data_IF_062261290734
#
_entry.id   IF_062261290734
#
_cell.length_a   1.000
_cell.length_b   1.000
_cell.length_c   1.000
_cell.angle_alpha   90.00
_cell.angle_beta   90.00
_cell.angle_gamma   90.00
#
_symmetry.space_group_name_H-M   'P 1'
#
loop_
_entity.id
_entity.type
_entity.pdbx_description
1 polymer ?
#
# COMPACT_ATOMS: atom_id res chain seq x y z
N UNK A 1 -3.17 6.69 -10.20
CA UNK A 1 -2.31 5.26 -9.25
C UNK A 1 -3.27 4.14 -9.25
N UNK A 2 -2.21 3.26 -9.67
CA UNK A 2 -2.76 1.95 -9.51
C UNK A 2 -3.10 1.44 -8.27
N UNK A 3 -4.29 1.00 -8.08
CA UNK A 3 -4.67 0.56 -6.95
C UNK A 3 -3.89 -0.27 -6.26
N UNK A 4 -3.50 -1.43 -6.47
CA UNK A 4 -2.37 -1.72 -5.80
C UNK A 4 -1.36 -1.11 -5.76
N UNK A 5 -0.53 -0.32 -4.98
CA UNK A 5 0.83 0.50 -4.31
C UNK A 5 1.73 -0.65 -5.16
N UNK A 6 3.35 0.17 -5.69
CA UNK A 6 4.17 -0.80 -5.86
C UNK A 6 5.12 -1.24 -4.80
N UNK A 7 4.78 -0.71 -3.54
CA UNK A 7 5.29 -1.75 -2.21
C UNK A 7 4.51 -3.03 -2.03
N UNK A 8 3.45 -3.21 -1.99
CA UNK A 8 2.89 -4.30 -1.91
C UNK A 8 2.73 -5.07 -3.42
N UNK A 9 2.66 -4.72 -4.10
CA UNK A 9 3.04 -5.63 -5.55
C UNK A 9 4.60 -6.32 -5.45
N UNK A 10 5.12 -5.41 -5.07
CA UNK A 10 6.96 -5.73 -4.94
C UNK A 10 6.58 -7.10 -3.88
N UNK A 11 5.92 -7.05 -2.42
CA UNK A 11 5.79 -8.01 -0.96
C UNK A 11 4.98 -9.40 -2.13
N UNK A 12 4.16 -9.43 -2.23
CA UNK A 12 3.23 -10.08 -3.18
C UNK A 12 3.95 -11.15 -4.08
N UNK A 13 4.86 -10.31 -5.17
CA UNK A 13 5.68 -10.84 -5.98
C UNK A 13 7.32 -11.20 -5.23
N UNK A 14 7.59 -11.01 -3.59
CA UNK A 14 8.92 -11.42 -3.35
C UNK A 14 9.58 -12.74 -3.64
N UNK A 15 8.79 -13.95 -3.04
CA UNK A 15 9.49 -15.09 -3.63
C UNK A 15 10.58 -15.04 -5.68
N UNK A 16 9.04 -15.04 -6.16
CA UNK A 16 9.26 -14.92 -7.53
C UNK A 16 10.16 -13.81 -7.75
N UNK A 17 10.35 -12.90 -7.69
CA UNK A 17 11.53 -11.58 -8.11
C UNK A 17 13.02 -12.08 -6.96
N UNK A 18 12.87 -13.14 -6.12
CA UNK A 18 14.16 -13.14 -5.41
C UNK A 18 14.71 -14.34 -6.09
N UNK A 19 13.99 -14.65 -7.15
CA UNK A 19 14.80 -15.90 -8.64
C UNK A 19 14.89 -14.64 -10.15
N UNK A 20 14.32 -13.56 -9.98
CA UNK A 20 14.57 -12.58 -11.14
C UNK A 20 13.55 -13.07 -12.34
N UNK A 21 12.27 -13.83 -11.59
CA UNK A 21 11.39 -14.64 -12.72
C UNK A 21 10.53 -13.50 -13.32
N UNK A 22 10.60 -13.10 -14.86
CA UNK A 22 10.41 -12.33 -15.92
C UNK A 22 8.69 -11.74 -15.78
N UNK A 23 7.84 -13.06 -15.30
CA UNK A 23 6.40 -12.65 -15.55
C UNK A 23 6.47 -11.69 -13.91
N UNK A 24 6.98 -11.97 -12.99
CA UNK A 24 7.33 -11.58 -11.78
C UNK A 24 7.41 -9.80 -12.23
N UNK A 25 8.86 -9.34 -12.54
CA UNK A 25 9.07 -8.12 -12.74
C UNK A 25 7.68 -7.26 -13.62
N UNK A 26 7.34 -8.24 -14.65
CA UNK A 26 6.30 -7.11 -15.53
C UNK A 26 5.27 -6.98 -14.87
N UNK A 27 4.88 -7.66 -14.05
CA UNK A 27 3.63 -7.54 -13.03
C UNK A 27 3.86 -6.28 -12.27
N UNK A 28 5.08 -6.42 -11.54
CA UNK A 28 5.54 -5.68 -10.68
C UNK A 28 5.78 -4.05 -11.34
N UNK A 29 6.35 -4.18 -13.07
CA UNK A 29 6.62 -2.28 -13.53
C UNK A 29 5.30 -2.34 -14.29
N UNK A 30 4.33 -3.33 -14.50
CA UNK A 30 3.10 -2.88 -15.35
C UNK A 30 3.23 -1.56 -16.51
N UNK A 31 2.77 -0.30 -16.01
CA UNK A 31 3.26 0.49 -17.19
C UNK A 31 4.50 1.13 -16.83
N UNK A 32 5.15 0.98 -15.48
CA UNK A 32 6.66 1.64 -15.37
C UNK A 32 7.67 1.53 -16.36
N UNK A 33 8.56 2.75 -16.32
CA UNK A 33 9.60 1.67 -16.82
C UNK A 33 10.58 0.65 -16.14
N UNK A 34 11.49 0.17 -16.50
CA UNK A 34 11.88 -1.14 -15.81
C UNK A 34 12.96 -0.47 -14.30
N UNK A 35 11.98 -1.16 -13.36
CA UNK A 35 12.65 -0.82 -11.80
C UNK A 35 14.61 -1.15 -11.62
N UNK A 36 14.73 -0.07 -10.80
CA UNK A 36 15.88 0.31 -10.19
C UNK A 36 15.97 0.09 -8.78
N UNK A 37 17.16 -0.91 -8.05
CA UNK A 37 18.07 -0.56 -7.13
C UNK A 37 18.80 0.02 -7.20
N UNK A 38 19.08 1.59 -6.94
CA UNK A 38 20.29 2.64 -7.28
C UNK A 38 20.34 2.57 -8.90
N UNK A 39 21.60 2.38 -9.41
CA UNK A 39 21.98 2.37 -10.84
C UNK A 39 21.40 0.94 -11.45
N UNK A 40 21.76 -0.13 -10.82
CA UNK A 40 21.01 -1.52 -11.17
C UNK A 40 19.72 -1.73 -11.15
N UNK A 41 19.70 -2.70 -12.55
CA UNK A 41 18.37 -3.33 -12.56
C UNK A 41 17.92 -4.07 -11.44
N UNK A 42 16.12 -3.55 -11.06
CA UNK A 42 15.98 -4.47 -10.21
C UNK A 42 16.16 -5.75 -9.84
N UNK A 43 15.98 -6.28 -11.11
CA UNK A 43 16.03 -8.28 -11.77
C UNK A 43 17.47 -8.50 -10.69
N UNK A 44 18.37 -7.86 -10.69
CA UNK A 44 19.76 -8.22 -10.28
C UNK A 44 19.96 -8.10 -8.75
N UNK A 45 19.87 -6.75 -8.28
CA UNK A 45 20.00 -6.01 -7.98
C UNK A 45 19.00 -6.91 -6.31
N UNK A 46 18.14 -6.94 -6.63
CA UNK A 46 16.81 -7.36 -5.68
C UNK A 46 17.27 -8.65 -4.94
N UNK A 47 17.33 -9.97 -6.00
CA UNK A 47 17.83 -10.97 -5.50
C UNK A 47 18.86 -11.10 -4.38
N UNK A 48 20.31 -10.06 -4.84
CA UNK A 48 21.28 -10.27 -4.26
C UNK A 48 20.92 -9.49 -2.58
N UNK A 49 20.24 -8.35 -2.46
CA UNK A 49 19.77 -7.55 -1.62
C UNK A 49 18.76 -8.64 -0.37
N UNK A 50 18.35 -9.52 -0.87
CA UNK A 50 16.89 -10.59 -0.33
C UNK A 50 18.48 -11.83 0.28
N UNK A 51 18.93 -12.23 -0.47
CA UNK A 51 20.37 -13.38 -0.12
C UNK A 51 20.94 -12.61 0.84
N UNK A 52 21.55 -11.35 0.62
CA UNK A 52 22.09 -10.50 2.13
C UNK A 52 21.52 -10.14 3.46
N UNK A 53 20.32 -10.21 3.35
CA UNK A 53 19.26 -9.81 4.28
C UNK A 53 18.66 -11.15 5.01
N UNK A 54 18.79 -12.58 4.05
CA UNK A 54 18.59 -13.43 4.53
C UNK A 54 17.23 -13.96 4.53
N UNK A 55 16.92 -14.85 4.72
CA UNK A 55 15.81 -15.45 5.05
C UNK A 55 14.38 -15.36 5.98
N UNK A 56 13.62 -14.88 6.00
CA UNK A 56 12.89 -13.92 6.54
C UNK A 56 10.97 -13.63 6.21
N UNK A 57 10.88 -12.57 6.63
CA UNK A 57 9.29 -12.13 6.42
C UNK A 57 9.53 -10.52 5.84
N UNK A 58 8.80 -10.21 4.84
CA UNK A 58 8.25 -8.93 4.06
C UNK A 58 6.75 -8.75 4.65
N UNK A 59 6.28 -7.49 4.52
CA UNK A 59 5.10 -6.82 4.31
C UNK A 59 5.33 -5.33 3.88
N UNK A 60 3.84 -5.20 3.29
CA UNK A 60 4.04 -3.37 3.10
C UNK A 60 3.74 -2.62 4.15
N UNK A 61 4.25 -1.27 3.47
CA UNK A 61 3.43 -0.51 4.60
C UNK A 61 2.95 1.09 3.98
N UNK A 62 1.88 1.76 4.25
CA UNK A 62 1.53 2.52 3.14
C UNK A 62 1.65 4.17 4.12
N UNK A 63 2.76 5.22 4.87
CA UNK A 63 3.29 5.34 5.79
C UNK A 63 2.45 6.71 5.80
N UNK A 64 1.61 7.11 6.86
CA UNK A 64 1.51 8.65 7.21
C UNK A 64 1.76 9.03 8.54
N UNK A 65 1.67 10.54 8.11
CA UNK A 65 2.39 11.19 9.50
C UNK A 65 1.66 10.63 10.85
N UNK A 66 2.31 10.46 11.98
CA UNK A 66 2.20 9.46 13.00
C UNK A 66 1.89 8.03 13.35
N UNK A 67 1.90 7.65 12.04
CA UNK A 67 2.29 6.23 12.08
C UNK A 67 3.24 5.51 12.24
N UNK A 68 3.37 4.56 13.26
CA UNK A 68 4.97 3.86 13.43
C UNK A 68 5.49 2.56 12.56
N UNK A 69 4.68 2.50 11.36
CA UNK A 69 4.49 1.79 10.83
C UNK A 69 5.94 1.34 9.94
N UNK A 70 6.58 2.12 10.19
CA UNK A 70 8.08 2.42 9.77
C UNK A 70 9.14 2.91 10.59
N UNK A 71 10.19 2.22 10.36
CA UNK A 71 11.32 3.11 11.31
C UNK A 71 11.88 4.12 11.28
N UNK A 72 12.46 4.96 12.22
CA UNK A 72 12.60 6.16 12.30
C UNK A 72 13.53 6.62 11.07
N UNK A 73 15.10 5.74 11.39
CA UNK A 73 15.59 6.19 9.95
C UNK A 73 15.43 6.06 8.21
N UNK A 74 14.12 5.16 8.17
CA UNK A 74 13.60 4.88 6.79
C UNK A 74 11.87 6.20 6.80
N UNK A 75 11.46 6.68 8.10
CA UNK A 75 10.41 7.48 7.93
C UNK A 75 9.90 8.32 6.84
N UNK A 76 11.30 9.65 7.31
CA UNK A 76 10.77 10.34 6.48
C UNK A 76 10.90 10.51 4.74
N UNK A 77 12.09 9.28 4.42
CA UNK A 77 11.50 8.97 2.54
C UNK A 77 10.17 8.37 2.41
N UNK A 78 9.96 6.98 3.75
CA UNK A 78 8.79 6.55 3.89
C UNK A 78 7.37 7.52 3.62
N UNK A 79 7.41 8.20 4.00
CA UNK A 79 6.57 8.87 4.31
C UNK A 79 5.80 10.16 2.79
N UNK A 80 6.95 10.63 2.33
CA UNK A 80 7.37 11.36 1.16
C UNK A 80 7.01 10.17 0.04
N UNK A 81 7.50 8.93 -0.46
CA UNK A 81 6.62 7.77 -0.61
C UNK A 81 5.00 7.59 -0.64
N UNK A 82 4.93 7.76 0.49
CA UNK A 82 3.97 7.51 0.90
C UNK A 82 3.40 5.58 0.96
N UNK A 83 4.15 4.39 0.57
CA UNK A 83 4.64 3.52 0.44
C UNK A 83 5.96 3.23 0.65
N UNK A 84 6.34 1.95 1.56
CA UNK A 84 7.66 1.43 1.62
C UNK A 84 7.29 -0.60 1.55
N UNK A 85 8.22 -1.30 1.24
CA UNK A 85 8.16 -2.64 1.98
C UNK A 85 9.29 -2.92 2.66
N UNK A 86 8.94 -3.20 4.04
CA UNK A 86 9.84 -4.21 5.06
C UNK A 86 10.28 -5.55 4.47
N UNK A 87 11.32 -5.36 4.62
CA UNK A 87 12.45 -7.24 4.58
C UNK A 87 12.97 -7.02 6.09
N UNK A 88 12.38 -8.25 6.95
CA UNK A 88 12.99 -8.33 8.46
C UNK A 88 13.58 -9.64 7.64
N UNK A 89 14.81 -9.76 7.63
CA UNK A 89 15.72 -11.05 7.38
C UNK A 89 16.59 -11.27 8.64
N UNK A 90 17.21 -12.90 8.63
CA UNK A 90 17.78 -13.40 9.87
C UNK A 90 19.30 -12.56 9.50
N UNK A 91 19.55 -11.70 8.80
CA UNK A 91 20.89 -11.16 9.11
C UNK A 91 20.64 -9.55 9.12
N UNK A 92 19.62 -9.10 8.51
CA UNK A 92 19.43 -7.62 8.53
C UNK A 92 18.21 -7.64 8.18
N UNK A 93 17.22 -5.97 8.85
CA UNK A 93 16.12 -5.88 8.09
C UNK A 93 16.22 -4.50 7.48
N UNK A 94 15.75 -4.26 6.59
CA UNK A 94 15.58 -3.38 5.30
C UNK A 94 14.26 -2.79 4.68
N UNK A 95 14.34 -1.50 4.61
CA UNK A 95 13.12 -0.97 4.14
C UNK A 95 13.36 -0.45 2.35
N UNK A 96 12.75 -1.28 2.09
CA UNK A 96 12.47 -0.66 0.50
C UNK A 96 11.39 0.24 0.22
N UNK A 97 12.23 1.49 -0.10
CA UNK A 97 11.25 3.08 -0.53
C UNK A 97 10.99 3.41 -1.82
N UNK A 98 10.23 3.22 -2.38
CA UNK A 98 10.22 3.65 -4.19
C UNK A 98 10.59 5.30 -4.45
N UNK A 99 11.65 5.85 -4.90
CA UNK A 99 11.55 6.63 -5.56
C UNK A 99 11.02 7.18 -6.93
N UNK A 100 9.32 7.52 -6.96
CA UNK A 100 8.90 7.68 -8.22
C UNK A 100 9.01 8.84 -9.17
N UNK A 101 9.34 9.12 -10.46
CA UNK A 101 9.75 10.48 -10.93
C UNK A 101 8.58 9.97 -11.91
N UNK A 102 7.68 10.84 -12.60
CA UNK A 102 7.04 10.99 -13.35
C UNK A 102 7.70 11.86 -14.87
N UNK A 103 7.28 11.20 -16.13
CA UNK A 103 8.05 11.91 -17.12
C UNK A 103 6.98 12.02 -18.56
N UNK A 104 7.17 12.44 -19.75
CA UNK A 104 6.68 12.11 -20.65
C UNK A 104 5.46 13.27 -20.69
N UNK A 105 4.65 13.31 -21.58
CA UNK A 105 3.45 14.25 -21.90
C UNK A 105 1.92 13.65 -21.05
N UNK A 106 1.04 14.64 -21.06
CA UNK A 106 -0.28 14.52 -20.67
C UNK A 106 -0.79 13.05 -21.42
N UNK A 107 -0.77 13.11 -22.50
CA UNK A 107 -1.25 11.86 -23.47
C UNK A 107 -0.51 10.53 -23.51
N UNK A 108 1.16 10.73 -22.90
CA UNK A 108 1.59 9.62 -22.79
C UNK A 108 2.44 9.77 -21.45
N UNK A 109 2.09 10.24 -20.41
CA UNK A 109 2.89 9.71 -19.43
C UNK A 109 3.30 8.58 -18.64
N UNK A 110 4.76 8.72 -18.66
CA UNK A 110 5.60 7.73 -17.86
C UNK A 110 5.68 7.75 -16.29
N UNK A 111 6.42 6.31 -15.74
CA UNK A 111 6.91 6.77 -14.54
C UNK A 111 8.67 5.83 -14.62
N UNK A 112 9.02 6.42 -13.88
CA UNK A 112 10.46 5.70 -13.54
C UNK A 112 10.75 5.33 -12.10
N UNK A 113 10.89 4.25 -11.52
CA UNK A 113 11.01 3.71 -10.33
C UNK A 113 12.27 3.63 -10.00
N UNK A 114 13.30 4.31 -8.63
CA UNK A 114 13.96 3.70 -7.98
C UNK A 114 13.60 3.38 -7.20
N UNK A 115 14.57 2.11 -6.19
CA UNK A 115 14.10 1.55 -4.93
C UNK A 115 14.94 1.84 -4.19
N UNK A 116 14.95 3.01 -3.08
CA UNK A 116 15.70 3.00 -1.92
C UNK A 116 16.19 2.10 -0.77
N UNK A 117 16.81 1.56 -0.76
CA UNK A 117 17.10 0.17 0.30
C UNK A 117 17.45 1.38 1.24
N UNK A 118 17.00 0.89 2.56
CA UNK A 118 17.50 1.95 3.74
C UNK A 118 17.98 0.66 4.50
N UNK A 119 18.80 0.12 5.01
CA UNK A 119 19.55 -0.66 6.06
C UNK A 119 19.55 -0.42 7.54
N UNK A 120 18.66 -1.09 8.28
CA UNK A 120 18.62 -0.75 9.90
C UNK A 120 19.63 -1.09 10.32
N UNK A 121 20.31 -2.60 10.19
CA UNK A 121 21.02 -3.35 11.09
C UNK A 121 20.74 -4.57 11.65
N UNK A 122 21.35 -5.41 12.11
CA UNK A 122 21.31 -6.59 12.74
C UNK A 122 20.46 -6.09 14.06
N UNK A 123 19.72 -6.50 14.35
CA UNK A 123 19.03 -6.87 15.60
C UNK A 123 18.17 -5.54 15.81
N UNK A 124 17.48 -4.68 14.34
CA UNK A 124 16.72 -4.13 14.18
C UNK A 124 15.24 -4.34 14.94
N UNK A 125 14.52 -3.75 15.43
CA UNK A 125 12.85 -4.28 16.13
C UNK A 125 11.89 -3.53 15.47
N UNK A 126 11.60 -4.43 14.20
CA UNK A 126 10.54 -3.89 13.76
C UNK A 126 9.32 -4.64 13.87
N UNK A 127 8.18 -4.06 14.83
CA UNK A 127 6.78 -4.96 15.07
C UNK A 127 6.17 -5.54 14.08
N UNK A 128 6.04 -6.92 14.05
CA UNK A 128 5.56 -7.53 12.51
C UNK A 128 3.89 -6.86 12.70
N UNK A 129 3.28 -7.00 11.36
CA UNK A 129 2.16 -6.01 11.09
C UNK A 129 1.52 -7.00 12.46
N UNK A 130 0.01 -6.46 12.52
CA UNK A 130 -0.72 -6.72 13.79
C UNK A 130 -1.74 -8.11 13.03
N UNK A 131 -2.37 -8.98 13.60
CA UNK A 131 -3.15 -10.34 13.07
C UNK A 131 -4.20 -9.60 11.95
N UNK A 132 -4.40 -10.54 11.04
CA UNK A 132 -4.83 -10.44 9.94
C UNK A 132 -6.66 -10.57 10.36
N UNK A 133 -7.14 -10.84 11.21
CA UNK A 133 -8.10 -11.31 11.91
C UNK A 133 -8.52 -10.08 12.57
N UNK A 134 -7.56 -9.94 13.96
CA UNK A 134 -7.77 -8.42 14.70
C UNK A 134 -8.18 -7.33 13.34
N UNK A 135 -6.75 -7.05 12.23
CA UNK A 135 -7.10 -6.21 11.38
C UNK A 135 -8.33 -5.73 10.61
N UNK A 136 -8.84 -7.03 10.28
CA UNK A 136 -10.22 -6.99 9.55
C UNK A 136 -11.47 -6.39 10.44
N UNK A 137 -11.15 -7.17 11.42
CA UNK A 137 -12.33 -6.80 12.44
C UNK A 137 -12.17 -5.45 13.00
N UNK A 138 -11.13 -4.63 12.86
CA UNK A 138 -11.22 -3.10 13.45
C UNK A 138 -10.86 -2.75 12.16
N UNK A 139 -11.16 -3.01 10.90
CA UNK A 139 -11.38 -2.28 9.71
C UNK A 139 -12.93 -2.10 9.54
N UNK A 140 -13.85 -3.15 9.82
CA UNK A 140 -15.17 -3.72 9.95
C UNK A 140 -15.40 -2.23 10.78
N UNK A 141 -15.34 -2.24 12.32
CA UNK A 141 -15.77 -1.23 13.49
C UNK A 141 -15.67 -0.05 12.41
N UNK A 142 -14.17 0.57 12.00
CA UNK A 142 -14.25 1.71 11.59
C UNK A 142 -15.13 2.15 10.51
N UNK A 143 -15.22 1.12 9.92
CA UNK A 143 -16.58 1.37 8.68
C UNK A 143 -17.54 1.61 9.36
N UNK A 144 -18.48 0.48 10.10
CA UNK A 144 -19.76 1.19 11.00
C UNK A 144 -19.71 2.36 11.08
N UNK A 145 -18.51 2.97 12.02
CA UNK A 145 -18.69 3.96 13.00
C UNK A 145 -18.15 5.31 11.81
N UNK A 146 -17.60 4.93 10.85
CA UNK A 146 -17.41 6.10 9.77
C UNK A 146 -18.59 6.11 9.27
N UNK A 147 -19.72 5.48 9.00
CA UNK A 147 -20.96 5.37 8.04
C UNK A 147 -21.67 5.97 9.03
N UNK A 148 -21.75 5.43 10.43
CA UNK A 148 -22.80 6.32 10.96
C UNK A 148 -22.38 7.76 11.56
N UNK A 149 -21.13 7.94 11.47
CA UNK A 149 -20.75 9.73 11.79
C UNK A 149 -21.19 10.52 10.27
N UNK A 150 -20.66 9.72 9.16
CA UNK A 150 -20.78 10.16 7.34
C UNK A 150 -22.53 10.60 7.60
N UNK A 151 -23.39 9.79 7.74
CA UNK A 151 -24.62 9.65 7.87
C UNK A 151 -25.49 10.65 8.89
N UNK A 152 -24.63 11.01 10.16
CA UNK A 152 -24.93 11.55 11.31
C UNK A 152 -25.00 13.28 10.67
N UNK A 153 -23.80 13.71 9.98
CA UNK A 153 -23.41 14.58 9.51
C UNK A 153 -24.58 15.01 8.35
N UNK A 154 -25.13 14.57 7.95
CA UNK A 154 -26.37 14.50 7.05
C UNK A 154 -25.77 15.05 5.80
N UNK A 155 -24.63 14.26 5.11
CA UNK A 155 -23.80 14.76 4.05
C UNK A 155 -24.89 13.96 2.92
N UNK A 156 -26.15 14.47 2.68
CA UNK A 156 -26.66 13.67 1.49
C UNK A 156 -27.00 14.91 0.37
N UNK A 157 -25.46 14.98 -0.44
CA UNK A 157 -26.35 15.36 -1.72
C UNK A 157 -25.44 13.76 -2.32
N UNK A 158 -26.11 13.58 -3.11
CA UNK A 158 -25.73 12.50 -4.42
C UNK A 158 -25.07 12.63 -4.85
N UNK A 159 -23.47 12.17 -5.25
CA UNK A 159 -22.52 12.67 -5.86
C UNK A 159 -22.58 11.70 -7.25
N UNK A 160 -22.95 11.64 -8.02
CA UNK A 160 -23.02 10.35 -9.50
C UNK A 160 -21.53 10.69 -9.39
N UNK A 161 -20.49 11.08 -9.55
CA UNK A 161 -18.73 11.04 -10.04
C UNK A 161 -18.52 9.94 -8.83
N UNK A 162 -18.72 10.43 -7.29
CA UNK A 162 -18.55 9.29 -6.38
C UNK A 162 -18.80 8.26 -6.00
N UNK A 163 -19.92 7.89 -6.96
CA UNK A 163 -20.73 6.76 -6.89
C UNK A 163 -20.16 5.65 -8.13
N UNK A 164 -20.00 6.45 -9.18
CA UNK A 164 -19.57 5.79 -10.16
C UNK A 164 -18.51 5.66 -10.02
N UNK A 165 -17.34 6.20 -8.86
CA UNK A 165 -15.67 5.61 -8.69
C UNK A 165 -15.93 4.62 -7.25
N UNK A 166 -17.46 4.45 -6.39
CA UNK A 166 -17.75 3.46 -5.96
C UNK A 166 -17.70 2.29 -6.85
N UNK A 167 -18.91 2.28 -7.87
CA UNK A 167 -19.04 1.22 -8.37
C UNK A 167 -18.36 0.65 -9.88
N UNK A 168 -17.35 1.61 -9.76
CA UNK A 168 -15.94 1.02 -10.27
C UNK A 168 -14.95 0.28 -9.40
N UNK A 169 -14.86 0.94 -8.11
CA UNK A 169 -13.99 -0.13 -7.24
C UNK A 169 -14.67 -0.70 -7.15
N UNK A 170 -16.07 -1.42 -6.61
CA UNK A 170 -16.57 -2.53 -6.67
C UNK A 170 -16.63 -3.72 -7.83
N UNK A 171 -16.56 -3.71 -8.93
CA UNK A 171 -16.54 -4.32 -9.97
C UNK A 171 -15.43 -5.12 -9.47
N UNK A 172 -15.09 -6.28 -10.19
CA UNK A 172 -14.07 -7.10 -10.40
C UNK A 172 -12.85 -6.59 -10.58
N UNK A 173 -11.92 -7.38 -9.97
CA UNK A 173 -10.48 -6.52 -10.28
C UNK A 173 -9.63 -6.32 -11.64
N UNK A 174 -9.06 -5.19 -12.03
CA UNK A 174 -8.25 -5.77 -13.69
C UNK A 174 -7.69 -6.72 -13.40
N UNK A 175 -7.24 -7.36 -14.64
CA UNK A 175 -6.21 -8.58 -14.66
C UNK A 175 -5.33 -8.45 -13.72
N UNK A 176 -4.34 -7.26 -13.46
CA UNK A 176 -3.00 -7.13 -13.51
C UNK A 176 -3.42 -7.48 -11.74
N UNK A 177 -4.01 -6.54 -11.18
CA UNK A 177 -4.60 -7.24 -9.77
C UNK A 177 -5.00 -8.18 -9.40
N UNK A 178 -5.96 -8.75 -10.22
CA UNK A 178 -6.37 -10.32 -9.97
C UNK A 178 -4.99 -10.85 -9.72
N UNK A 179 -4.39 -11.05 -10.80
CA UNK A 179 -2.93 -11.94 -11.12
C UNK A 179 -2.05 -11.79 -9.69
N UNK A 180 -1.83 -10.27 -9.20
CA UNK A 180 -1.05 -10.03 -8.32
C UNK A 180 -1.52 -10.89 -6.94
N UNK A 181 -3.04 -10.53 -6.71
CA UNK A 181 -3.77 -11.11 -5.61
C UNK A 181 -3.78 -12.91 -5.93
N UNK A 182 -3.52 -13.72 -7.05
CA UNK A 182 -3.46 -15.14 -7.22
C UNK A 182 -2.45 -15.95 -6.05
N UNK A 183 -1.44 -14.90 -5.93
CA UNK A 183 0.08 -15.29 -4.98
C UNK A 183 -1.46 -15.42 -3.33
N UNK A 184 -2.14 -15.21 -2.97
CA UNK A 184 -2.73 -14.98 -1.87
C UNK A 184 -3.17 -16.21 -1.35
N UNK A 185 -3.63 -16.87 0.02
CA UNK A 185 -5.29 -17.56 -0.05
C UNK A 185 -6.52 -16.63 -0.29
N UNK A 186 -7.62 -17.43 -0.35
CA UNK A 186 -8.45 -15.94 -0.58
C UNK A 186 -9.16 -15.18 0.31
N UNK A 187 -8.66 -15.71 1.76
CA UNK A 187 -9.06 -14.79 2.40
C UNK A 187 -8.30 -13.63 2.96
N UNK A 188 -7.13 -13.54 2.63
CA UNK A 188 -6.16 -12.49 2.93
C UNK A 188 -6.15 -11.92 1.79
N UNK A 189 -6.58 -12.10 0.20
CA UNK A 189 -6.82 -11.78 -1.29
C UNK A 189 -8.17 -10.91 -1.44
N UNK A 190 -9.06 -11.10 -0.91
CA UNK A 190 -10.52 -10.07 -0.69
C UNK A 190 -9.66 -9.03 0.65
N UNK A 191 -9.24 -9.57 2.20
CA UNK A 191 -9.07 -8.41 2.70
C UNK A 191 -8.28 -7.09 1.96
N UNK A 192 -7.13 -7.39 1.98
CA UNK A 192 -6.28 -7.09 0.89
C UNK A 192 -6.86 -5.37 -0.60
N UNK A 193 -7.52 -6.47 -1.39
CA UNK A 193 -8.21 -5.58 -2.22
C UNK A 193 -9.37 -4.90 -1.48
N UNK A 194 -10.03 -5.06 -0.34
CA UNK A 194 -10.91 -4.26 0.24
C UNK A 194 -10.49 -3.29 0.78
N UNK A 195 -9.46 -3.44 1.87
CA UNK A 195 -8.41 -2.47 1.72
C UNK A 195 -8.08 -1.24 0.93
N UNK A 196 -7.84 -1.47 0.11
CA UNK A 196 -7.07 -0.80 -1.28
C UNK A 196 -8.35 -0.23 -1.87
N UNK A 197 -9.06 -0.77 -2.13
CA UNK A 197 -10.61 -0.25 -2.20
C UNK A 197 -11.36 0.80 -1.07
N UNK A 198 -10.91 0.70 -0.06
CA UNK A 198 -11.07 1.74 0.91
C UNK A 198 -10.27 2.85 1.10
N UNK A 199 -8.63 2.97 0.87
CA UNK A 199 -8.01 3.94 0.85
C UNK A 199 -8.20 4.66 -0.38
N UNK A 200 -8.82 3.76 -1.78
CA UNK A 200 -9.05 4.69 -2.93
C UNK A 200 -9.92 5.59 -2.77
N UNK A 201 -10.97 5.05 -2.13
CA UNK A 201 -12.41 5.51 -1.69
C UNK A 201 -12.07 7.23 -0.53
N UNK A 202 -11.21 6.89 0.28
CA UNK A 202 -11.01 8.00 1.33
C UNK A 202 -10.04 9.17 0.42
N UNK A 203 -9.46 8.33 -0.32
CA UNK A 203 -8.36 9.79 -1.39
C UNK A 203 -9.04 10.50 -2.06
N UNK A 204 -10.05 9.54 -2.58
CA UNK A 204 -11.05 10.71 -3.40
C UNK A 204 -12.16 11.29 -2.70
N UNK A 205 -12.27 10.93 -1.42
CA UNK A 205 -13.63 11.51 -0.53
C UNK A 205 -12.63 12.97 -0.10
N UNK A 206 -11.62 13.02 0.21
CA UNK A 206 -10.62 14.12 0.79
C UNK A 206 -10.19 14.68 -0.33
N UNK A 207 -9.95 14.97 -1.47
CA UNK A 207 -9.74 16.10 -2.74
C UNK A 207 -10.98 16.36 -2.76
N UNK A 208 -12.47 16.55 -2.38
CA UNK A 208 -13.66 16.99 -2.22
C UNK A 208 -14.57 17.36 -0.64
N UNK A 209 -14.28 18.18 0.27
CA UNK A 209 -14.98 18.17 1.49
C UNK A 209 -16.72 18.06 1.06
N UNK A 210 -17.18 18.57 0.06
CA UNK A 210 -18.34 18.59 -0.39
C UNK A 210 -19.28 19.79 0.37
N UNK A 211 -20.40 19.06 0.40
CA UNK A 211 -21.53 19.84 1.63
C UNK A 211 -21.58 20.80 2.90
N UNK A 212 -20.23 20.13 3.33
CA UNK A 212 -19.91 20.55 4.87
C UNK A 212 -20.05 21.63 4.83
N UNK A 213 -20.95 22.67 5.66
CA UNK A 213 -21.49 23.96 5.60
C UNK A 213 -20.37 24.25 7.02
N UNK A 214 -19.96 23.89 8.16
CA UNK A 214 -19.01 24.27 9.15
C UNK A 214 -17.94 23.93 9.15
N UNK A 215 -16.77 24.33 10.00
CA UNK A 215 -15.42 23.83 10.21
C UNK A 215 -15.55 22.89 10.69
N UNK A 216 -16.52 22.57 11.86
CA UNK A 216 -16.85 21.43 12.64
C UNK A 216 -17.43 20.65 11.58
N UNK A 217 -17.87 20.49 11.62
CA UNK A 217 -18.22 19.41 10.18
C UNK A 217 -17.57 18.87 9.43
N UNK A 218 -16.92 19.63 8.87
CA UNK A 218 -15.15 19.42 8.25
C UNK A 218 -14.71 18.67 9.05
N UNK A 219 -14.25 19.18 10.15
CA UNK A 219 -13.61 18.31 11.18
C UNK A 219 -13.43 16.86 11.21
N UNK A 220 -15.10 16.72 11.81
CA UNK A 220 -15.48 15.48 12.27
C UNK A 220 -15.47 14.71 10.80
N UNK A 221 -15.93 14.91 9.18
CA UNK A 221 -15.30 14.07 8.51
C UNK A 221 -14.42 13.40 8.36
N UNK A 222 -13.63 14.94 8.21
CA UNK A 222 -11.45 14.16 8.11
C UNK A 222 -11.42 13.06 9.10
N UNK A 223 -11.67 13.67 10.46
CA UNK A 223 -11.51 12.52 11.52
C UNK A 223 -11.94 10.96 11.05
N UNK A 224 -13.55 10.57 10.68
CA UNK A 224 -13.63 9.61 10.94
C UNK A 224 -12.93 9.03 9.36
N UNK A 225 -12.78 9.49 7.82
CA UNK A 225 -11.79 9.54 6.83
C UNK A 225 -10.96 8.23 7.43
N UNK A 226 -10.09 9.67 8.18
CA UNK A 226 -8.44 9.87 8.55
C UNK A 226 -8.73 8.16 9.44
N UNK A 227 -9.45 7.89 10.36
CA UNK A 227 -10.18 6.82 11.27
C UNK A 227 -9.95 4.97 9.94
N UNK A 228 -11.14 5.59 9.33
CA UNK A 228 -11.11 4.72 8.41
C UNK A 228 -9.78 4.27 7.24
N UNK A 229 -9.02 5.34 7.21
CA UNK A 229 -7.84 4.33 6.73
C UNK A 229 -7.28 4.15 7.62
N UNK A 230 -6.90 4.38 8.23
CA UNK A 230 -5.82 3.96 9.47
C UNK A 230 -6.16 2.51 9.38
N UNK A 231 -7.49 1.86 9.46
CA UNK A 231 -7.81 0.51 9.98
C UNK A 231 -7.51 -0.14 8.44
N UNK A 232 -7.30 0.41 7.26
CA UNK A 232 -7.20 0.04 6.05
C UNK A 232 -6.04 -0.50 5.50
N UNK A 233 -4.87 0.55 6.45
CA UNK A 233 -3.61 0.53 6.07
C UNK A 233 -3.23 -0.67 6.87
N UNK A 234 -3.55 -0.91 8.11
CA UNK A 234 -3.19 -1.88 9.41
C UNK A 234 -3.60 -3.41 8.32
N UNK A 235 -5.05 -3.82 7.39
CA UNK A 235 -5.19 -4.57 7.14
C UNK A 235 -4.27 -4.85 5.47
N UNK A 236 -3.74 -3.56 5.20
CA UNK A 236 -2.71 -3.55 3.90
C UNK A 236 -1.02 -4.86 4.69
N UNK A 237 -0.74 -3.64 5.22
CA UNK A 237 0.31 -4.66 6.23
C UNK A 237 0.29 -5.93 6.76
N UNK A 238 -1.14 -6.75 7.04
CA UNK A 238 -1.48 -7.92 7.43
C UNK A 238 -1.51 -8.85 6.75
N UNK A 239 -2.38 -8.46 5.71
CA UNK A 239 -2.33 -8.78 4.17
C UNK A 239 -1.20 -9.32 3.60
N UNK A 240 -0.28 -8.40 3.56
CA UNK A 240 0.93 -8.78 2.60
C UNK A 240 1.86 -9.38 3.00
N UNK A 241 1.65 -9.83 4.46
CA UNK A 241 2.71 -10.48 5.39
C UNK A 241 3.35 -12.02 4.35
N UNK A 242 4.78 -11.95 3.75
CA UNK A 242 5.37 -12.98 3.06
C UNK A 242 6.20 -13.49 3.44
N UNK A 243 6.38 -15.11 3.38
CA UNK A 243 8.34 -15.39 3.61
C UNK A 243 8.98 -15.07 2.25
N UNK A 244 10.55 -14.53 2.73
CA UNK A 244 11.38 -14.05 1.76
C UNK A 244 12.75 -14.83 1.96
N UNK A 245 13.35 -15.36 0.97
CA UNK A 245 15.00 -16.11 0.86
C UNK A 245 14.63 -17.59 0.78
#
# INVERSE_FOLDING_TARGET
MPLVPRAVALVLLADRLGTAEARALALLEGADEPHRIGVRPLAVALPELLTTTGTGVAWAVLPVPGDPGVPPSAAAPALLAGEAAVVRGARDTVVLVPDVAAFGSALEPGWTVRWRPVALGPGAVVPPPADLGEARLALVHALHDATDELTRLDVARERPELREALLDLSGPADDRTAELLESLPERPAAALLQALRVLRIVELAEEDPGAAVTAGQLGARSAALAALARAARVVVAAATVRRVG
#
